data_IF_179735155630
#
_entry.id   IF_179735155630
#
_cell.length_a   1.000
_cell.length_b   1.000
_cell.length_c   1.000
_cell.angle_alpha   90.00
_cell.angle_beta   90.00
_cell.angle_gamma   90.00
#
_symmetry.space_group_name_H-M   'P 1'
#
loop_
_entity.id
_entity.type
_entity.pdbx_description
1 polymer ?
#
# COMPACT_ATOMS: atom_id res chain seq x y z
N UNK A 1 10.15 -7.57 -35.30
CA UNK A 1 9.82 -6.66 -35.12
C UNK A 1 8.51 -5.93 -34.65
N UNK A 2 7.33 -6.67 -34.45
CA UNK A 2 6.21 -6.46 -33.41
C UNK A 2 6.81 -6.57 -32.15
N UNK A 3 7.70 -7.23 -31.52
CA UNK A 3 7.72 -7.34 -29.82
C UNK A 3 8.90 -5.92 -29.30
N UNK A 4 9.64 -5.26 -30.76
CA UNK A 4 9.90 -4.06 -30.67
C UNK A 4 9.05 -3.30 -30.48
N UNK A 5 8.23 -3.05 -31.07
CA UNK A 5 6.76 -1.71 -31.16
C UNK A 5 5.61 -2.35 -29.91
N UNK A 6 5.99 -3.40 -29.34
CA UNK A 6 4.67 -3.36 -28.07
C UNK A 6 5.67 -3.10 -26.79
N UNK A 7 7.36 -3.00 -26.69
CA UNK A 7 7.72 -2.69 -25.54
C UNK A 7 8.19 -1.13 -25.66
N UNK A 8 8.14 -0.47 -27.25
CA UNK A 8 8.14 1.35 -27.02
C UNK A 8 6.96 1.91 -26.70
N UNK A 9 5.25 1.16 -27.20
CA UNK A 9 4.44 1.54 -26.37
C UNK A 9 4.23 1.62 -24.88
N UNK A 10 4.76 0.47 -24.53
CA UNK A 10 4.85 0.54 -22.75
C UNK A 10 5.73 1.28 -22.43
N UNK A 11 6.62 1.86 -23.45
CA UNK A 11 8.13 2.48 -22.33
C UNK A 11 7.71 4.08 -22.63
N UNK A 12 6.92 4.43 -24.13
CA UNK A 12 6.51 6.20 -24.22
C UNK A 12 5.31 6.27 -23.43
N UNK A 13 4.63 5.17 -22.34
CA UNK A 13 3.77 5.95 -21.66
C UNK A 13 4.53 6.31 -20.23
N UNK A 14 5.81 5.96 -19.97
CA UNK A 14 6.49 6.57 -18.68
C UNK A 14 7.09 7.80 -19.19
N UNK A 15 7.06 8.29 -20.38
CA UNK A 15 8.17 9.44 -20.64
C UNK A 15 7.63 11.03 -21.04
N UNK A 16 6.73 10.81 -21.09
CA UNK A 16 5.20 11.86 -21.67
C UNK A 16 5.24 12.83 -20.39
N UNK A 17 5.59 13.54 -20.37
CA UNK A 17 5.42 14.75 -18.66
C UNK A 17 4.24 15.52 -19.57
N UNK A 18 3.26 14.94 -18.63
CA UNK A 18 2.02 16.13 -18.38
C UNK A 18 1.17 16.81 -19.41
N UNK A 19 1.32 15.15 -20.13
CA UNK A 19 -0.15 15.77 -21.38
C UNK A 19 -1.04 15.12 -20.88
N UNK A 20 -2.51 15.63 -19.98
CA UNK A 20 -4.09 15.14 -19.87
C UNK A 20 -4.43 14.09 -20.59
N UNK A 21 -3.28 12.88 -20.50
CA UNK A 21 -4.38 11.58 -21.72
C UNK A 21 -4.79 11.58 -20.18
N UNK A 22 -5.91 11.18 -20.18
CA UNK A 22 -7.22 10.11 -19.81
C UNK A 22 -6.95 9.20 -20.07
N UNK A 23 -6.11 7.84 -19.57
CA UNK A 23 -5.54 7.29 -20.98
C UNK A 23 -6.92 5.90 -20.68
N UNK A 24 -7.76 5.77 -21.54
CA UNK A 24 -9.15 4.88 -21.56
C UNK A 24 -8.64 3.50 -20.74
N UNK A 25 -9.08 3.47 -19.33
CA UNK A 25 -8.89 1.83 -18.66
C UNK A 25 -9.16 0.90 -19.79
N UNK A 26 -10.00 1.32 -20.38
CA UNK A 26 -10.89 0.31 -21.64
C UNK A 26 -9.80 -0.35 -22.87
N UNK A 27 -9.07 1.08 -23.23
CA UNK A 27 -7.59 0.49 -24.07
C UNK A 27 -7.03 -0.62 -22.93
N UNK A 28 -6.27 0.24 -22.49
CA UNK A 28 -5.48 -0.69 -21.20
C UNK A 28 -5.91 -2.36 -20.89
N UNK A 29 -7.27 -2.52 -20.99
CA UNK A 29 -8.15 -3.65 -20.53
C UNK A 29 -7.65 -4.56 -21.88
N UNK A 30 -7.89 -3.90 -23.35
CA UNK A 30 -7.92 -4.50 -24.19
C UNK A 30 -6.22 -5.07 -24.68
N UNK A 31 -5.66 -4.21 -24.50
CA UNK A 31 -4.09 -4.75 -24.55
C UNK A 31 -3.58 -5.91 -23.82
N UNK A 32 -4.45 -5.57 -22.24
CA UNK A 32 -3.77 -6.89 -21.36
C UNK A 32 -4.86 -8.31 -21.91
N UNK A 33 -5.73 -7.65 -22.63
CA UNK A 33 -6.33 -9.42 -22.70
C UNK A 33 -5.28 -10.18 -23.51
N UNK A 34 -4.28 -9.27 -24.60
CA UNK A 34 -3.47 -10.17 -25.60
C UNK A 34 -1.81 -10.16 -25.36
N UNK A 35 -2.02 -10.06 -24.08
CA UNK A 35 -0.52 -10.30 -23.35
C UNK A 35 -0.29 -11.56 -23.08
N UNK A 36 0.68 -12.28 -23.64
CA UNK A 36 1.38 -13.51 -23.26
C UNK A 36 1.26 -13.53 -21.28
N UNK A 37 1.24 -14.76 -20.77
CA UNK A 37 1.00 -15.15 -19.50
C UNK A 37 2.88 -15.14 -19.13
N UNK A 38 2.95 -13.92 -18.80
CA UNK A 38 4.51 -13.75 -18.63
C UNK A 38 4.54 -12.31 -17.60
N UNK A 39 5.95 -11.81 -17.23
CA UNK A 39 5.73 -10.62 -16.17
C UNK A 39 5.31 -9.07 -17.01
N UNK A 40 4.79 -9.40 -18.50
CA UNK A 40 4.87 -7.74 -18.96
C UNK A 40 3.01 -7.76 -18.67
N UNK A 41 2.47 -8.86 -18.45
CA UNK A 41 0.85 -8.90 -17.99
C UNK A 41 0.61 -8.64 -16.82
N UNK A 42 1.53 -9.23 -15.85
CA UNK A 42 1.55 -8.65 -14.59
C UNK A 42 1.57 -7.14 -14.06
N UNK A 43 2.46 -6.85 -15.20
CA UNK A 43 2.80 -5.25 -15.08
C UNK A 43 1.61 -4.03 -15.55
N UNK A 44 0.85 -4.70 -16.51
CA UNK A 44 -0.22 -4.13 -16.93
C UNK A 44 -1.46 -4.33 -16.33
N UNK A 45 -1.42 -5.50 -15.65
CA UNK A 45 -2.51 -5.63 -14.52
C UNK A 45 -2.57 -4.88 -13.47
N UNK A 46 -1.55 -4.81 -12.68
CA UNK A 46 -0.62 -3.82 -11.82
C UNK A 46 -0.98 -2.19 -12.00
N UNK A 47 -0.87 -1.89 -13.37
CA UNK A 47 -1.13 -0.54 -13.87
C UNK A 47 -2.69 -0.53 -14.14
N UNK A 48 -3.59 -1.01 -14.35
CA UNK A 48 -4.82 -1.01 -14.40
C UNK A 48 -5.70 -0.90 -12.57
N UNK A 49 -5.14 -1.97 -11.92
CA UNK A 49 -5.77 -1.77 -10.66
C UNK A 49 -5.40 -0.26 -9.91
N UNK A 50 -3.89 0.27 -10.02
CA UNK A 50 -3.93 1.37 -9.85
C UNK A 50 -4.37 2.82 -10.41
N UNK A 51 -5.11 2.56 -11.40
CA UNK A 51 -6.21 3.57 -12.15
C UNK A 51 -7.82 3.39 -11.53
N UNK A 52 -8.07 2.21 -11.27
CA UNK A 52 -9.42 1.50 -11.29
C UNK A 52 -9.45 1.57 -9.23
N UNK A 53 -8.64 1.84 -8.79
CA UNK A 53 -8.47 1.50 -6.99
C UNK A 53 -9.35 2.04 -6.09
N UNK A 54 -10.43 3.09 -6.83
CA UNK A 54 -11.79 3.57 -6.20
C UNK A 54 -12.74 3.00 -6.70
N UNK A 55 -12.95 1.94 -8.27
CA UNK A 55 -13.92 0.90 -8.37
C UNK A 55 -13.95 -0.04 -8.04
N UNK A 56 -15.25 -0.40 -7.99
CA UNK A 56 -15.56 -1.76 -7.51
C UNK A 56 -15.04 -2.72 -8.65
N UNK A 57 -14.16 -2.26 -9.70
CA UNK A 57 -13.71 -3.36 -10.90
C UNK A 57 -12.01 -3.77 -10.22
N UNK A 58 -12.15 -2.77 -9.44
CA UNK A 58 -10.30 -3.22 -8.65
C UNK A 58 -10.58 -4.32 -8.55
N UNK A 59 -11.35 -5.10 -7.60
CA UNK A 59 -11.57 -6.23 -7.13
C UNK A 59 -11.37 -7.43 -8.36
N UNK A 60 -12.04 -7.16 -8.80
CA UNK A 60 -12.04 -8.44 -10.04
C UNK A 60 -10.67 -8.32 -10.73
N UNK A 61 -10.39 -7.16 -11.03
CA UNK A 61 -8.32 -6.88 -11.45
C UNK A 61 -7.52 -7.46 -10.63
N UNK A 62 -7.89 -7.12 -9.31
CA UNK A 62 -6.71 -8.02 -8.64
C UNK A 62 -7.04 -9.84 -8.21
N UNK A 63 -7.88 -9.99 -7.80
CA UNK A 63 -8.61 -11.33 -8.69
C UNK A 63 -7.39 -11.52 -9.72
N UNK A 64 -7.53 -11.39 -10.58
CA UNK A 64 -6.91 -11.84 -11.71
C UNK A 64 -5.51 -11.91 -11.57
N UNK A 65 -4.74 -10.28 -10.87
CA UNK A 65 -3.42 -10.61 -10.77
C UNK A 65 -2.83 -11.44 -9.52
N UNK A 66 -3.85 -11.82 -8.84
CA UNK A 66 -3.72 -12.54 -7.77
C UNK A 66 -3.05 -13.99 -8.60
N UNK A 67 -4.27 -14.71 -9.34
CA UNK A 67 -4.15 -16.06 -10.31
C UNK A 67 -3.29 -15.64 -11.13
N UNK A 68 -2.75 -14.72 -11.70
CA UNK A 68 -1.28 -14.50 -12.91
C UNK A 68 -0.27 -14.69 -12.16
N UNK A 69 -0.40 -13.90 -10.76
CA UNK A 69 1.06 -13.68 -10.21
C UNK A 69 1.15 -15.54 -9.31
N UNK A 70 0.43 -16.10 -8.94
CA UNK A 70 0.28 -17.94 -8.46
C UNK A 70 0.85 -18.86 -9.22
N UNK A 71 0.08 -18.53 -11.13
CA UNK A 71 0.89 -19.17 -11.82
C UNK A 71 2.03 -18.68 -12.44
N UNK A 72 2.36 -17.75 -12.40
CA UNK A 72 4.22 -17.13 -12.47
C UNK A 72 4.77 -17.51 -11.22
N UNK A 73 4.13 -18.31 -10.45
CA UNK A 73 5.08 -17.83 -9.53
C UNK A 73 6.00 -16.64 -8.74
N UNK A 74 5.20 -15.45 -8.68
CA UNK A 74 5.71 -14.38 -8.61
C UNK A 74 4.94 -13.70 -7.39
N UNK A 75 5.72 -13.75 -6.07
CA UNK A 75 5.24 -13.66 -4.88
C UNK A 75 5.17 -11.78 -4.81
N UNK A 76 5.87 -11.34 -5.49
CA UNK A 76 5.93 -9.68 -5.74
C UNK A 76 4.42 -9.04 -5.64
N UNK A 77 3.54 -9.61 -7.12
CA UNK A 77 2.50 -9.11 -7.54
C UNK A 77 1.42 -10.40 -6.88
N UNK A 78 1.95 -11.23 -6.14
CA UNK A 78 0.76 -11.99 -5.40
C UNK A 78 0.30 -11.20 -4.17
N UNK A 79 1.75 -10.55 -3.44
CA UNK A 79 1.92 -10.06 -2.57
C UNK A 79 1.18 -8.14 -2.49
N UNK A 80 1.03 -7.85 -3.92
CA UNK A 80 0.49 -6.60 -4.09
C UNK A 80 -1.02 -6.74 -4.63
N UNK A 81 -1.04 -7.96 -5.38
CA UNK A 81 -2.71 -8.39 -5.65
C UNK A 81 -3.74 -7.91 -3.93
N UNK A 82 -2.90 -8.91 -2.72
CA UNK A 82 -3.80 -9.11 -1.46
C UNK A 82 -3.66 -7.26 -1.08
N UNK A 83 -2.55 -6.29 -0.93
CA UNK A 83 -2.57 -5.14 -0.70
C UNK A 83 -3.81 -4.37 -1.43
N UNK A 84 -4.56 -4.60 -2.94
CA UNK A 84 -5.12 -4.16 -3.32
C UNK A 84 -6.70 -4.78 -3.39
N UNK A 85 -6.79 -5.52 -2.30
CA UNK A 85 -8.15 -6.18 -1.88
C UNK A 85 -7.91 -5.61 -0.57
N UNK A 86 -6.89 -5.53 -0.08
CA UNK A 86 -7.14 -4.75 1.36
C UNK A 86 -7.77 -3.47 1.33
N UNK A 87 -6.98 -2.42 0.31
CA UNK A 87 -6.86 -1.07 0.12
C UNK A 87 -8.67 -0.97 -0.45
N UNK A 88 -9.37 -1.73 -1.29
CA UNK A 88 -10.47 -1.85 -1.06
C UNK A 88 -11.46 -1.51 0.11
N UNK A 89 -11.45 -2.89 0.94
CA UNK A 89 -12.05 -2.95 2.30
C UNK A 89 -11.54 -2.20 2.79
N UNK A 90 -10.66 -1.45 3.69
CA UNK A 90 -10.45 -0.35 3.91
C UNK A 90 -10.96 0.80 3.82
N UNK A 91 -11.27 1.29 2.34
CA UNK A 91 -11.78 2.35 1.89
C UNK A 91 -13.46 1.61 2.44
N UNK A 92 -14.16 0.95 2.21
CA UNK A 92 -15.22 0.30 2.71
C UNK A 92 -15.23 0.48 4.56
N UNK A 93 -14.51 0.31 5.56
CA UNK A 93 -14.83 -0.08 6.59
C UNK A 93 -14.88 -1.52 6.99
N UNK A 94 -14.17 -2.33 6.36
CA UNK A 94 -14.55 -3.55 6.83
C UNK A 94 -13.20 -4.54 7.27
N UNK A 95 -13.43 -3.99 8.90
CA UNK A 95 -11.99 -4.31 9.31
C UNK A 95 -11.77 -5.61 9.33
N UNK A 96 -12.33 -6.81 9.71
CA UNK A 96 -12.20 -8.47 9.16
C UNK A 96 -11.99 -8.46 8.03
N UNK A 97 -12.27 -7.98 7.42
CA UNK A 97 -11.52 -8.19 5.70
C UNK A 97 -10.09 -7.96 5.51
N UNK A 98 -9.68 -6.79 6.17
CA UNK A 98 -8.76 -6.00 5.82
C UNK A 98 -7.71 -6.76 6.57
N UNK A 99 -8.25 -6.98 7.86
CA UNK A 99 -7.20 -8.45 8.43
C UNK A 99 -7.25 -9.73 8.08
N UNK A 100 -8.17 -9.94 6.94
CA UNK A 100 -7.54 -11.08 6.32
C UNK A 100 -6.68 -10.94 4.92
N UNK A 101 -6.76 -9.89 4.76
CA UNK A 101 -5.96 -9.47 3.23
C UNK A 101 -4.46 -9.48 4.13
N UNK A 102 -4.27 -9.22 5.19
CA UNK A 102 -3.07 -8.73 5.24
C UNK A 102 -2.32 -10.34 5.77
N UNK A 103 -3.08 -11.08 6.23
CA UNK A 103 -2.79 -12.88 6.79
C UNK A 103 -2.47 -12.99 5.23
N UNK A 104 -3.21 -13.17 4.01
CA UNK A 104 -2.93 -13.50 2.49
C UNK A 104 -1.66 -12.90 2.14
N UNK A 105 -1.37 -11.75 2.74
CA UNK A 105 -0.15 -10.93 1.73
C UNK A 105 1.27 -11.65 2.10
N UNK A 106 1.34 -11.32 4.23
CA UNK A 106 2.43 -11.72 4.79
C UNK A 106 3.15 -12.90 4.09
N UNK A 107 2.90 -14.25 3.75
CA UNK A 107 4.30 -14.95 3.50
C UNK A 107 4.80 -14.83 1.91
N UNK A 108 3.98 -13.74 1.30
CA UNK A 108 4.40 -12.93 0.06
C UNK A 108 4.96 -12.04 0.08
N UNK A 109 5.12 -11.21 1.15
CA UNK A 109 5.74 -10.16 1.87
C UNK A 109 7.71 -10.50 2.06
N UNK A 110 7.78 -11.73 2.73
CA UNK A 110 9.01 -12.27 2.84
C UNK A 110 10.19 -12.86 2.01
N UNK A 111 9.44 -13.15 0.76
CA UNK A 111 10.05 -13.42 -0.54
C UNK A 111 10.42 -12.41 -1.41
N UNK A 112 9.45 -11.34 -1.48
CA UNK A 112 9.50 -10.12 -2.54
C UNK A 112 9.94 -9.31 -1.79
N UNK A 113 10.54 -8.88 -0.36
CA UNK A 113 10.92 -7.80 -0.34
C UNK A 113 10.01 -6.70 -0.11
N UNK A 114 8.83 -6.51 -0.09
CA UNK A 114 7.19 -5.51 0.02
C UNK A 114 7.55 -4.90 1.36
N UNK A 115 7.69 -4.73 2.10
CA UNK A 115 7.38 -4.33 3.13
C UNK A 115 6.92 -2.99 3.44
N UNK A 116 7.57 -2.18 2.55
CA UNK A 116 6.27 -0.66 2.85
C UNK A 116 5.13 -0.92 2.28
N UNK A 117 4.87 -1.84 1.59
CA UNK A 117 3.27 -2.00 1.23
C UNK A 117 2.67 -2.83 2.25
N UNK A 118 3.38 -3.69 3.13
CA UNK A 118 3.13 -4.04 4.40
C UNK A 118 2.76 -3.70 5.63
N UNK A 119 3.67 -2.64 5.64
CA UNK A 119 3.69 -1.35 7.09
C UNK A 119 2.92 -0.97 6.94
N UNK A 120 1.77 0.40 4.99
CA UNK A 120 1.21 0.43 4.63
C UNK A 120 -0.30 0.07 5.09
N UNK A 121 -0.38 -1.39 4.77
CA UNK A 121 -1.37 -2.40 5.18
C UNK A 121 -1.74 -2.62 6.92
N UNK A 122 -0.73 -2.63 7.40
CA UNK A 122 -0.47 -2.80 8.82
C UNK A 122 -1.59 -1.45 9.47
N UNK A 123 -0.40 -0.09 9.34
CA UNK A 123 -0.96 1.08 9.11
C UNK A 123 -2.82 1.37 8.93
N UNK A 124 -3.16 0.98 7.83
CA UNK A 124 -4.57 0.95 7.51
C UNK A 124 -5.21 0.15 8.51
N UNK A 125 -4.58 -1.01 8.88
CA UNK A 125 -5.69 -1.88 10.68
C UNK A 125 -6.10 -0.97 11.55
N UNK A 126 -4.98 -0.18 11.46
CA UNK A 126 -4.53 0.23 13.09
C UNK A 126 -5.08 1.48 13.22
N UNK A 127 -5.60 2.17 11.66
CA UNK A 127 -6.22 2.98 11.43
C UNK A 127 -8.10 2.99 11.62
N UNK A 128 -8.51 1.83 11.59
CA UNK A 128 -9.54 1.25 11.46
C UNK A 128 -10.07 1.51 13.29
N UNK A 129 -9.42 0.26 13.63
CA UNK A 129 -8.69 -0.05 15.54
C UNK A 129 -9.26 1.68 16.09
N UNK A 130 -8.32 2.70 15.45
CA UNK A 130 -8.51 4.26 16.16
C UNK A 130 -9.89 4.64 15.67
N UNK A 131 -10.29 4.69 14.43
CA UNK A 131 -11.43 4.58 14.24
C UNK A 131 -12.72 4.69 14.81
N UNK A 132 -12.68 3.30 14.87
CA UNK A 132 -13.89 2.45 15.94
C UNK A 132 -13.30 2.81 17.37
N UNK A 133 -12.57 3.83 18.00
CA UNK A 133 -12.34 3.81 19.61
C UNK A 133 -11.69 2.58 19.95
N UNK A 134 -11.21 1.53 19.61
CA UNK A 134 -10.75 0.35 19.89
C UNK A 134 -9.21 0.70 20.30
N UNK A 135 -8.90 1.61 20.82
CA UNK A 135 -7.51 2.64 21.32
C UNK A 135 -6.58 1.82 21.49
N UNK A 136 -6.83 0.91 22.95
CA UNK A 136 -5.63 -0.11 23.04
C UNK A 136 -5.23 -1.50 22.59
N UNK A 137 -5.98 -2.03 21.51
CA UNK A 137 -5.73 -2.89 20.62
C UNK A 137 -5.11 -1.86 19.41
N UNK A 138 -5.02 -0.57 18.95
CA UNK A 138 -4.53 0.20 17.88
C UNK A 138 -3.12 0.34 18.41
N UNK A 139 -2.89 0.59 20.32
CA UNK A 139 -1.78 0.83 20.39
C UNK A 139 -0.86 -0.67 20.70
N UNK A 140 -1.33 -1.80 21.22
CA UNK A 140 -0.89 -3.03 20.95
C UNK A 140 -0.21 -2.86 19.38
N UNK A 141 -1.24 -3.12 18.29
CA UNK A 141 -0.70 -3.53 17.42
C UNK A 141 0.06 -2.27 16.44
N UNK A 142 0.16 -0.92 16.70
CA UNK A 142 1.19 -0.04 16.69
C UNK A 142 2.59 -0.48 17.04
N UNK A 143 2.67 -0.75 18.60
CA UNK A 143 4.12 -1.23 18.86
C UNK A 143 4.56 -2.55 17.99
N UNK A 144 3.46 -3.25 18.36
CA UNK A 144 4.13 -4.68 16.92
C UNK A 144 4.21 -4.25 15.90
N UNK A 145 3.98 -3.35 15.38
CA UNK A 145 4.42 -2.96 13.53
C UNK A 145 5.82 -2.17 14.27
N UNK A 146 5.81 -1.04 14.50
CA UNK A 146 7.39 -0.53 14.87
C UNK A 146 8.40 -1.36 15.23
N UNK A 147 8.49 -2.74 16.50
CA UNK A 147 9.05 -3.88 16.58
C UNK A 147 9.30 -4.32 15.22
N UNK A 148 8.87 -5.00 14.41
CA UNK A 148 8.69 -5.45 13.25
C UNK A 148 9.54 -4.80 12.05
N UNK A 149 9.10 -3.10 12.23
CA UNK A 149 9.73 -1.97 10.89
C UNK A 149 11.54 -1.74 11.60
N UNK A 150 11.44 -2.17 13.03
CA UNK A 150 12.83 -1.77 13.13
C UNK A 150 13.77 -3.20 12.84
N UNK A 151 13.08 -4.34 13.10
CA UNK A 151 13.53 -5.42 12.99
C UNK A 151 13.75 -5.75 11.51
N UNK A 152 13.22 -4.47 10.57
CA UNK A 152 13.40 -5.08 9.15
C UNK A 152 14.06 -3.67 8.77
N UNK A 153 14.82 -2.97 9.40
CA UNK A 153 15.35 -1.65 9.07
C UNK A 153 14.56 -0.54 8.03
N UNK A 154 13.53 -1.00 8.51
CA UNK A 154 12.00 -0.09 8.05
C UNK A 154 11.98 1.21 8.18
N UNK A 155 12.35 1.81 7.48
CA UNK A 155 11.93 3.76 8.00
C UNK A 155 10.90 4.16 8.03
N UNK A 156 10.17 3.59 6.92
CA UNK A 156 8.90 4.11 6.83
C UNK A 156 7.60 3.16 7.38
N UNK A 157 8.28 1.89 8.10
CA UNK A 157 7.02 1.38 8.62
C UNK A 157 7.37 2.22 10.11
N UNK A 158 8.71 1.86 10.69
CA UNK A 158 8.72 2.92 11.90
C UNK A 158 8.13 4.09 11.73
N UNK A 159 8.16 5.25 10.80
CA UNK A 159 7.38 6.75 11.00
C UNK A 159 5.86 6.46 11.35
N UNK A 160 5.56 5.57 9.87
CA UNK A 160 4.01 4.98 10.08
C UNK A 160 3.33 4.65 11.21
N UNK A 161 4.19 3.88 11.96
CA UNK A 161 3.67 2.93 12.88
C UNK A 161 4.05 4.29 14.47
N UNK A 162 4.85 5.32 14.79
CA UNK A 162 5.21 6.26 15.64
C UNK A 162 3.53 6.80 15.18
N UNK A 163 3.08 7.17 14.18
CA UNK A 163 2.06 7.95 13.90
C UNK A 163 0.55 7.55 13.97
N UNK A 164 0.61 6.47 14.02
CA UNK A 164 -0.07 5.57 14.48
C UNK A 164 -0.26 5.29 16.28
N UNK A 165 0.33 5.34 17.05
CA UNK A 165 0.36 5.22 17.89
C UNK A 165 0.46 7.31 18.21
N UNK A 166 0.39 7.93 17.76
CA UNK A 166 0.16 9.37 18.17
C UNK A 166 -1.24 9.48 18.32
N UNK A 167 -2.21 8.59 17.10
CA UNK A 167 -3.77 9.00 16.86
C UNK A 167 -4.34 8.13 17.43
N UNK A 168 -3.66 6.95 18.33
CA UNK A 168 -4.43 6.17 18.84
C UNK A 168 -4.49 6.85 20.50
N UNK A 169 -3.00 7.06 20.68
CA UNK A 169 -2.59 8.07 22.11
C UNK A 169 -3.73 9.63 22.11
N UNK A 170 -3.62 10.19 20.94
CA UNK A 170 -4.36 11.31 21.42
C UNK A 170 -6.35 10.74 21.10
N UNK A 171 -6.51 9.99 20.12
CA UNK A 171 -8.01 9.60 20.82
C UNK A 171 -8.56 9.28 21.86
N UNK A 172 -7.38 8.26 22.66
CA UNK A 172 -7.78 7.99 23.81
C UNK A 172 -7.15 8.89 24.99
N UNK A 173 -7.07 10.35 24.52
CA UNK A 173 -7.01 11.69 25.45
C UNK A 173 -5.81 11.19 26.68
N UNK A 174 -4.68 10.76 25.39
CA UNK A 174 -3.23 10.14 26.30
C UNK A 174 -2.82 11.95 25.59
N UNK A 175 -2.48 12.93 25.83
CA UNK A 175 -1.73 13.99 25.06
C UNK A 175 -0.77 13.40 24.90
N UNK A 176 -0.11 13.44 26.01
CA UNK A 176 1.28 13.12 26.44
C UNK A 176 1.72 12.41 25.47
N UNK A 177 1.76 11.33 25.47
CA UNK A 177 2.43 10.17 24.58
C UNK A 177 1.72 10.33 23.83
N UNK A 178 0.95 11.05 22.86
CA UNK A 178 0.77 11.10 21.59
C UNK A 178 1.54 12.15 20.89
N UNK A 179 1.79 12.99 21.45
CA UNK A 179 3.11 13.87 21.13
C UNK A 179 4.70 13.88 20.79
N UNK A 180 4.49 13.10 22.29
CA UNK A 180 5.69 11.87 22.10
C UNK A 180 6.46 11.07 21.11
N UNK A 181 5.26 10.37 20.67
CA UNK A 181 5.33 9.52 19.57
C UNK A 181 5.83 10.70 18.56
N UNK A 182 5.40 12.00 18.11
CA UNK A 182 4.64 12.42 16.83
C UNK A 182 6.39 12.97 16.77
N UNK A 183 6.55 13.19 17.96
CA UNK A 183 8.30 13.74 17.84
C UNK A 183 9.13 13.03 17.47
N UNK A 184 8.63 11.24 18.10
CA UNK A 184 9.66 10.48 17.38
C UNK A 184 9.65 9.78 16.18
N UNK A 185 8.27 10.20 15.45
CA UNK A 185 8.01 10.24 14.19
C UNK A 185 8.47 11.13 13.20
N UNK A 186 8.57 12.08 13.87
CA UNK A 186 9.50 13.42 13.39
C UNK A 186 11.09 13.13 13.00
N UNK A 187 11.80 12.97 14.46
CA UNK A 187 13.31 12.54 14.01
C UNK A 187 13.89 11.41 13.72
N UNK A 188 12.77 10.58 13.21
CA UNK A 188 13.32 9.75 12.15
C UNK A 188 12.88 10.14 10.51
N UNK A 189 12.34 11.02 9.99
CA UNK A 189 11.99 11.50 9.01
C UNK A 189 13.45 11.86 8.52
N UNK A 190 14.25 11.49 7.19
CA UNK A 190 15.39 12.12 6.65
C UNK A 190 14.91 13.39 6.47
N UNK A 191 16.03 13.83 5.90
CA UNK A 191 16.30 15.96 5.47
C UNK A 191 15.45 15.67 4.12
N UNK A 192 15.36 14.44 3.55
CA UNK A 192 15.28 14.37 1.65
C UNK A 192 13.73 13.21 1.81
N UNK A 193 13.17 12.88 3.28
CA UNK A 193 11.62 12.56 2.82
C UNK A 193 10.78 13.08 2.07
N UNK A 194 9.97 12.40 2.00
CA UNK A 194 8.63 12.54 0.94
C UNK A 194 8.03 13.49 1.78
N UNK A 195 8.26 14.93 0.64
CA UNK A 195 7.18 16.16 0.93
C UNK A 195 5.74 16.17 1.53
N UNK A 196 5.10 15.19 1.37
CA UNK A 196 3.78 14.67 1.67
C UNK A 196 3.91 14.42 3.18
N UNK A 197 4.65 12.91 3.66
CA UNK A 197 5.06 12.36 4.63
C UNK A 197 5.54 13.55 6.01
N UNK A 198 6.41 14.57 5.93
CA UNK A 198 6.81 15.41 6.01
C UNK A 198 5.78 16.56 6.49
N UNK A 199 4.65 16.83 5.63
CA UNK A 199 3.97 18.01 6.18
C UNK A 199 2.89 16.99 6.51
N UNK A 200 2.85 15.47 6.67
CA UNK A 200 1.76 15.01 7.15
C UNK A 200 1.97 14.58 8.77
N UNK A 201 3.20 14.61 9.15
CA UNK A 201 3.60 14.70 10.10
C UNK A 201 4.17 16.31 10.83
N UNK A 202 4.29 16.77 10.30
CA UNK A 202 4.04 18.20 11.11
C UNK A 202 2.44 19.16 11.11
N UNK A 203 1.67 18.21 10.28
CA UNK A 203 0.08 18.79 10.55
C UNK A 203 -0.02 18.70 11.81
N UNK A 204 0.06 17.15 12.41
CA UNK A 204 -0.50 16.75 13.80
C UNK A 204 0.68 17.03 14.53
N UNK A 205 1.38 18.50 14.44
CA UNK A 205 2.43 18.83 15.95
C UNK A 205 1.43 20.17 16.03
N UNK A 206 0.82 20.62 15.31
CA UNK A 206 0.02 22.13 15.11
C UNK A 206 -1.24 22.12 15.79
#
# INVERSE_FOLDING_TARGET
MKRLILLHIVCCCFLVGKADYEMNTDSLIQVFQNLPHDSTRLVALNNIIRIEQNNPKCIQFSDTLMKEALFQKDDKYAGLAAYYHLLYYYNHNKTDSVAKWITQMEPHVHKSDIWDYFFDAKRFQIDLYTYNEEYERAISEANKMKQQAFEKNNHRGLVAAHQCLSNAYIGSQRWEEGIKALEEAYKLLAPDANPVVRISVLSQLV
#
